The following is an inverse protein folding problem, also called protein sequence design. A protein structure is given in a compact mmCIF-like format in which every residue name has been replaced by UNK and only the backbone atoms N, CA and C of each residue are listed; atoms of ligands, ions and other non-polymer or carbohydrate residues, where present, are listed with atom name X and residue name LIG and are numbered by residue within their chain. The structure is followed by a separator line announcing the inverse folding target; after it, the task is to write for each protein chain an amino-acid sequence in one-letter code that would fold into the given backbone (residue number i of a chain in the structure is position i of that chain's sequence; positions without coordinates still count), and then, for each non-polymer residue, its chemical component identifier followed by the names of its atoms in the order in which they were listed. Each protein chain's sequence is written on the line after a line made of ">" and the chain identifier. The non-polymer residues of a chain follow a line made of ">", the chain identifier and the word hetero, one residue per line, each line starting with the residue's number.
data_IF_983188012219
#
_entry.id   IF_983188012219
#
_cell.length_a   1.000
_cell.length_b   1.000
_cell.length_c   1.000
_cell.angle_alpha   90.00
_cell.angle_beta   90.00
_cell.angle_gamma   90.00
#
_symmetry.space_group_name_H-M   'P 1'
#
loop_
_entity.id
_entity.type
_entity.pdbx_description
1 polymer ?
#
# COMPACT_ATOMS: atom_id res chain seq x y z
N UNK A 1 8.74 13.61 -2.14
CA UNK A 1 9.25 15.07 -1.43
C UNK A 1 8.26 15.63 -1.21
N UNK A 2 7.53 16.13 -1.87
CA UNK A 2 6.05 17.01 -0.86
C UNK A 2 5.34 15.55 -0.26
N UNK A 3 5.37 14.66 -1.06
CA UNK A 3 4.44 13.46 -0.82
C UNK A 3 4.97 13.16 0.83
N UNK A 4 6.30 12.90 1.04
CA UNK A 4 6.95 12.63 2.14
C UNK A 4 6.81 13.57 2.74
N UNK A 5 6.92 15.08 2.47
CA UNK A 5 6.68 16.03 4.13
C UNK A 5 5.33 16.22 3.74
N UNK A 6 4.19 15.89 3.89
CA UNK A 6 3.13 15.41 3.74
C UNK A 6 2.70 14.61 4.62
N UNK A 7 3.41 13.41 4.46
CA UNK A 7 3.66 12.21 5.84
C UNK A 7 3.91 12.64 7.08
N UNK A 8 5.19 13.19 6.95
CA UNK A 8 5.52 13.74 7.94
C UNK A 8 5.05 14.60 8.89
N UNK A 9 4.01 15.64 8.05
CA UNK A 9 3.29 16.83 8.59
C UNK A 9 1.99 16.15 9.67
N UNK A 10 1.30 14.50 8.69
CA UNK A 10 0.37 14.18 9.04
C UNK A 10 0.94 13.40 10.40
N UNK A 11 1.44 12.91 10.42
CA UNK A 11 2.68 11.76 11.64
C UNK A 11 2.68 12.52 12.56
N UNK A 12 2.86 14.29 12.65
CA UNK A 12 2.85 14.86 13.80
C UNK A 12 1.08 15.49 14.23
N UNK A 13 0.39 15.03 13.21
CA UNK A 13 -0.96 15.71 14.02
C UNK A 13 -1.32 14.14 14.67
N UNK A 14 -0.99 13.24 13.62
CA UNK A 14 -2.01 11.81 14.72
C UNK A 14 -1.28 11.81 16.03
N UNK A 15 0.09 12.36 16.30
CA UNK A 15 0.30 12.19 17.74
C UNK A 15 -0.43 12.86 18.97
N UNK A 16 -0.96 14.34 18.14
CA UNK A 16 -2.16 15.11 19.06
C UNK A 16 -3.37 14.43 19.13
N UNK A 17 -3.50 13.54 18.58
CA UNK A 17 -4.68 13.00 17.73
C UNK A 17 -5.14 11.77 17.91
N UNK A 18 -4.46 11.09 19.24
CA UNK A 18 -4.37 9.25 19.87
C UNK A 18 -5.31 8.97 20.56
N UNK A 19 -6.72 10.49 21.30
CA UNK A 19 -7.78 9.90 21.80
C UNK A 19 -8.75 10.14 21.33
N UNK A 20 -8.83 10.62 19.94
CA UNK A 20 -9.68 10.63 18.82
C UNK A 20 -9.89 9.39 17.91
N UNK A 21 -11.44 9.04 17.71
CA UNK A 21 -11.40 8.09 16.33
C UNK A 21 -10.33 8.65 15.32
N UNK A 22 -10.09 9.40 15.29
CA UNK A 22 -8.99 9.21 13.58
C UNK A 22 -8.09 8.83 13.98
N UNK A 23 -7.39 8.35 14.83
CA UNK A 23 -6.13 7.81 15.68
C UNK A 23 -6.13 6.71 14.92
N UNK A 24 -6.84 5.56 14.76
CA UNK A 24 -6.38 4.64 14.07
C UNK A 24 -6.55 4.28 12.29
N UNK A 25 -7.68 4.90 12.01
CA UNK A 25 -7.47 5.51 10.22
C UNK A 25 -6.08 6.11 10.10
N UNK A 26 -5.44 7.18 10.62
CA UNK A 26 -4.59 8.11 10.28
C UNK A 26 -3.10 6.91 10.59
N UNK A 27 -3.28 6.04 11.28
CA UNK A 27 -2.15 4.96 11.96
C UNK A 27 -2.00 4.25 10.56
N UNK A 28 -3.30 4.00 10.38
CA UNK A 28 -3.39 2.67 8.56
C UNK A 28 -2.83 3.70 7.91
N UNK A 29 -2.91 5.33 7.51
CA UNK A 29 -2.57 5.81 6.31
C UNK A 29 -1.55 6.35 6.40
N UNK A 30 -0.98 6.42 7.42
CA UNK A 30 0.72 6.39 7.69
C UNK A 30 1.55 5.46 6.80
N UNK A 31 1.38 4.36 7.51
CA UNK A 31 1.32 2.87 6.75
C UNK A 31 1.58 2.93 5.96
N UNK A 32 0.78 2.53 5.22
CA UNK A 32 0.32 2.58 3.55
C UNK A 32 0.75 3.13 2.46
N UNK A 33 0.53 4.75 3.42
CA UNK A 33 1.13 5.97 2.41
C UNK A 33 2.68 6.12 2.56
N UNK A 34 3.24 5.58 3.84
CA UNK A 34 5.17 5.47 3.97
C UNK A 34 5.29 4.27 2.33
N UNK A 35 4.59 3.24 2.50
CA UNK A 35 4.77 2.31 1.79
C UNK A 35 4.96 2.33 0.43
N UNK A 36 3.61 3.19 -0.18
CA UNK A 36 3.48 3.59 -1.19
C UNK A 36 4.37 4.79 -2.14
N UNK A 37 5.08 5.41 -1.04
CA UNK A 37 6.14 6.25 -1.08
C UNK A 37 7.53 5.64 -1.66
N UNK A 38 7.65 4.90 -0.83
CA UNK A 38 8.83 4.17 -0.85
C UNK A 38 8.76 3.42 -2.20
N UNK A 39 7.42 2.89 -2.88
CA UNK A 39 7.66 2.26 -4.05
C UNK A 39 7.34 3.32 -4.98
N UNK A 40 7.09 4.40 -4.95
CA UNK A 40 7.54 5.06 -5.88
C UNK A 40 8.48 6.16 -6.36
N UNK A 41 8.99 5.90 -5.27
CA UNK A 41 11.06 6.61 -5.19
C UNK A 41 11.52 5.51 -6.19
N UNK A 42 11.23 4.19 -5.41
CA UNK A 42 12.19 3.10 -6.71
C UNK A 42 11.93 3.46 -8.05
N UNK A 43 11.01 3.61 -8.18
CA UNK A 43 10.66 3.86 -9.74
C UNK A 43 9.98 4.86 -10.13
N UNK A 44 10.52 5.82 -10.20
CA UNK A 44 9.26 6.90 -10.94
C UNK A 44 8.25 7.17 -11.89
N UNK A 45 8.96 5.92 -12.55
CA UNK A 45 8.73 6.30 -14.16
C UNK A 45 7.28 4.94 -13.79
N UNK A 46 6.90 4.66 -13.19
CA UNK A 46 5.69 3.77 -12.85
C UNK A 46 4.39 3.44 -12.40
N UNK A 47 3.82 3.30 -11.71
CA UNK A 47 2.47 3.29 -11.18
C UNK A 47 2.30 4.86 -10.94
N UNK A 48 2.29 5.12 -12.53
CA UNK A 48 1.17 7.04 -12.58
C UNK A 48 0.33 6.84 -11.72
N UNK A 49 -1.17 5.79 -11.79
CA UNK A 49 -2.46 6.09 -11.37
C UNK A 49 -2.05 6.18 -9.89
N UNK A 50 -1.49 5.42 -9.15
CA UNK A 50 -1.30 5.24 -7.48
C UNK A 50 -0.23 6.83 -7.36
N UNK A 51 0.42 7.35 -8.49
CA UNK A 51 1.26 8.73 -8.02
C UNK A 51 -0.13 9.77 -7.88
N UNK A 52 -1.11 9.60 -8.94
CA UNK A 52 -1.86 10.61 -8.97
C UNK A 52 -3.26 10.46 -7.84
N UNK A 53 -2.93 9.49 -7.57
CA UNK A 53 -3.89 9.23 -6.49
C UNK A 53 -3.36 9.88 -4.70
N UNK A 54 -2.13 9.51 -5.01
CA UNK A 54 -1.56 10.03 -3.82
C UNK A 54 -0.96 11.53 -3.94
N UNK A 55 -0.97 12.11 -4.86
CA UNK A 55 -0.67 13.38 -5.43
C UNK A 55 -2.15 14.33 -5.10
N UNK A 56 -2.99 13.72 -5.14
CA UNK A 56 -4.56 14.33 -4.97
C UNK A 56 -5.20 14.24 -3.13
N UNK A 57 -4.99 12.95 -2.67
CA UNK A 57 -5.14 12.60 -1.41
C UNK A 57 -4.56 13.11 -0.23
N UNK A 58 -3.28 13.02 -0.34
CA UNK A 58 -1.98 13.54 0.47
C UNK A 58 -2.20 15.11 0.78
N UNK A 59 -2.54 15.67 0.03
CA UNK A 59 -2.95 17.17 0.46
C UNK A 59 -4.01 17.63 0.90
N UNK A 60 -5.03 16.95 0.59
CA UNK A 60 -6.46 16.97 0.67
C UNK A 60 -6.69 16.57 2.58
N UNK A 61 -6.29 15.43 2.24
CA UNK A 61 -6.29 14.34 3.65
C UNK A 61 -6.15 15.76 4.90
N UNK A 62 -4.63 16.21 4.37
CA UNK A 62 -3.11 17.01 5.36
C UNK A 62 -4.61 18.12 5.95
N UNK A 63 -5.24 18.73 4.83
CA UNK A 63 -5.92 19.78 5.37
C UNK A 63 -7.17 19.60 5.90
N UNK A 64 -7.38 18.46 5.71
CA UNK A 64 -8.70 17.85 6.37
C UNK A 64 -8.14 17.44 8.14
N UNK A 65 -7.33 16.89 8.18
CA UNK A 65 -6.60 16.72 9.75
C UNK A 65 -6.52 18.01 10.09
N UNK A 66 -6.05 18.42 9.66
CA UNK A 66 -5.47 19.86 10.32
C UNK A 66 -6.68 20.84 11.07
N UNK A 67 -7.46 21.05 9.85
CA UNK A 67 -8.69 21.57 10.48
C UNK A 67 -9.39 20.88 11.42
N UNK A 68 -9.26 19.63 11.38
CA UNK A 68 -9.93 18.59 12.12
C UNK A 68 -9.15 18.97 14.17
N UNK A 69 -8.11 18.95 13.74
CA UNK A 69 -6.95 18.92 14.37
C UNK A 69 -7.60 20.57 15.15
N UNK A 70 -7.69 21.57 14.68
CA UNK A 70 -7.78 22.45 15.60
C UNK A 70 -9.20 22.78 15.98
N UNK A 71 -10.47 22.08 15.43
CA UNK A 71 -11.82 22.23 16.25
C UNK A 71 -11.52 21.03 17.37
N UNK A 72 -10.50 20.19 17.19
CA UNK A 72 -10.72 19.70 18.50
C UNK A 72 -9.83 20.34 19.86
N UNK A 73 -8.99 20.96 19.93
CA UNK A 73 -8.40 22.17 20.73
C UNK A 73 -9.34 23.01 20.86
N UNK A 74 -10.60 23.47 20.45
CA UNK A 74 -11.42 24.42 21.02
C UNK A 74 -11.70 24.24 22.37
N UNK A 75 -11.67 24.79 23.21
CA UNK A 75 -12.61 24.55 24.15
C UNK A 75 -13.62 24.36 24.79
N UNK A 76 -14.46 25.04 23.57
CA UNK A 76 -15.85 24.60 23.34
C UNK A 76 -16.23 23.74 22.06
N UNK A 77 -17.32 22.99 22.39
CA UNK A 77 -17.36 22.14 21.13
C UNK A 77 -19.26 22.09 20.98
N UNK A 78 -19.75 22.93 20.84
CA UNK A 78 -21.02 23.66 20.61
C UNK A 78 -21.04 22.87 19.20
N UNK A 79 -22.51 22.34 19.27
CA UNK A 79 -23.30 21.86 17.90
C UNK A 79 -22.25 21.64 16.48
N UNK A 80 -22.09 22.93 16.28
CA UNK A 80 -21.34 22.62 14.54
C UNK A 80 -20.01 22.26 14.91
N UNK A 81 -19.22 22.67 15.72
CA UNK A 81 -18.06 21.88 16.11
C UNK A 81 -18.15 20.21 16.52
N UNK A 82 -19.08 19.36 16.63
CA UNK A 82 -19.06 18.49 17.13
C UNK A 82 -20.07 17.89 15.96
N UNK A 83 -20.58 18.42 15.44
CA UNK A 83 -21.03 18.06 13.63
C UNK A 83 -20.16 17.97 12.85
N UNK A 84 -19.06 18.62 12.38
CA UNK A 84 -18.06 18.87 11.77
C UNK A 84 -16.90 17.79 12.11
N UNK A 85 -16.77 17.18 13.63
CA UNK A 85 -15.78 16.41 13.64
C UNK A 85 -16.72 15.22 13.09
N UNK A 86 -17.50 15.42 14.01
CA UNK A 86 -18.18 13.80 13.60
C UNK A 86 -18.11 13.54 11.85
N UNK A 87 -18.65 14.40 11.35
CA UNK A 87 -18.05 13.93 9.84
C UNK A 87 -16.97 13.51 9.18
N UNK A 88 -15.86 14.14 9.60
CA UNK A 88 -14.44 13.88 9.67
C UNK A 88 -13.95 12.07 10.03
N UNK A 89 -14.62 11.63 11.29
CA UNK A 89 -14.28 10.76 12.17
C UNK A 89 -15.64 9.72 11.47
N UNK A 90 -16.33 9.79 10.79
CA UNK A 90 -17.37 8.83 10.07
C UNK A 90 -16.58 8.78 8.71
N UNK A 91 -15.74 9.69 7.86
CA UNK A 91 -15.17 9.47 6.73
C UNK A 91 -13.76 9.08 6.90
N UNK A 92 -13.04 9.17 7.54
CA UNK A 92 -11.53 9.01 7.55
C UNK A 92 -11.03 7.49 7.40
N UNK A 93 -12.25 6.72 7.82
CA UNK A 93 -11.77 5.65 7.91
C UNK A 93 -11.56 4.40 6.29
N UNK A 94 -13.21 4.92 5.70
CA UNK A 94 -13.18 5.07 3.84
C UNK A 94 -11.49 5.30 3.44
N UNK A 95 -11.16 6.68 3.91
CA UNK A 95 -9.89 6.87 2.88
C UNK A 95 -8.72 6.49 3.75
N UNK A 96 -8.58 5.96 4.75
CA UNK A 96 -7.59 4.78 4.67
C UNK A 96 -7.84 3.33 4.41
N UNK A 97 -8.96 3.34 3.89
CA UNK A 97 -9.06 2.06 2.93
C UNK A 97 -8.91 2.22 1.85
N UNK A 98 -9.34 3.23 1.38
CA UNK A 98 -8.81 3.74 -0.27
C UNK A 98 -6.86 3.75 -0.27
N UNK A 99 -6.34 4.56 0.44
CA UNK A 99 -5.04 4.12 0.63
C UNK A 99 -4.04 2.30 0.83
N UNK A 100 -5.46 2.01 1.43
CA UNK A 100 -4.37 0.60 1.75
C UNK A 100 -5.08 -0.27 0.22
N UNK A 101 -5.83 -0.05 -0.28
CA UNK A 101 -6.16 -0.53 -2.07
C UNK A 101 -5.30 -0.04 -2.91
N UNK A 102 -4.66 1.03 -3.10
CA UNK A 102 -3.46 1.65 -3.65
C UNK A 102 -2.48 0.93 -3.26
N UNK A 103 -2.04 0.83 -2.04
CA UNK A 103 -0.75 -0.15 -2.33
C UNK A 103 -0.73 -1.50 -2.25
N UNK A 104 -2.39 -1.93 -2.32
CA UNK A 104 -2.31 -3.51 -2.95
C UNK A 104 -2.22 -3.74 -4.45
N UNK A 105 -2.79 -2.55 -4.69
CA UNK A 105 -2.49 -2.16 -6.55
C UNK A 105 -0.96 -2.46 -6.68
N UNK A 106 -0.39 -1.56 -5.70
CA UNK A 106 0.85 -2.02 -6.36
C UNK A 106 1.83 -3.27 -6.28
N UNK A 107 1.50 -3.62 -5.45
CA UNK A 107 1.76 -5.15 -4.98
C UNK A 107 1.13 -6.30 -6.00
N UNK A 108 0.53 -5.90 -6.63
CA UNK A 108 -0.26 -6.58 -7.78
C UNK A 108 0.74 -6.50 -9.13
N UNK A 109 1.01 -5.14 -9.16
CA UNK A 109 1.73 -4.92 -10.31
C UNK A 109 3.70 -5.60 -10.38
N UNK A 110 3.15 -5.68 -8.45
CA UNK A 110 5.58 -5.80 -8.45
C UNK A 110 4.90 -7.73 -8.40
N UNK A 111 3.50 -8.46 -8.32
CA UNK A 111 3.76 -9.67 -8.45
C UNK A 111 4.04 -10.08 -9.87
N UNK A 112 3.29 -9.52 -10.68
CA UNK A 112 3.73 -9.46 -12.24
C UNK A 112 4.76 -9.60 -12.63
N UNK A 113 5.54 -8.60 -11.96
CA UNK A 113 7.29 -8.98 -12.38
C UNK A 113 7.83 -9.78 -11.81
N UNK A 114 7.79 -9.98 -10.37
CA UNK A 114 8.17 -11.43 -9.84
C UNK A 114 7.71 -12.93 -10.19
N UNK A 115 6.53 -12.44 -10.86
CA UNK A 115 6.41 -14.07 -11.70
C UNK A 115 7.25 -13.91 -13.30
N UNK A 116 7.10 -12.67 -13.58
CA UNK A 116 8.13 -12.70 -14.82
C UNK A 116 9.63 -13.28 -14.82
N UNK A 117 10.16 -12.61 -13.91
CA UNK A 117 11.31 -12.83 -13.49
C UNK A 117 11.73 -14.66 -12.79
N UNK A 118 10.75 -14.90 -12.03
CA UNK A 118 10.75 -16.31 -11.77
C UNK A 118 10.90 -17.65 -12.83
N UNK A 119 9.77 -16.79 -13.87
CA UNK A 119 9.71 -17.57 -15.72
C UNK A 119 11.18 -17.45 -16.25
N UNK A 120 11.87 -16.61 -16.08
CA UNK A 120 13.04 -16.39 -16.76
C UNK A 120 14.02 -16.90 -15.76
N UNK A 121 13.98 -16.93 -14.37
CA UNK A 121 15.03 -18.04 -14.11
C UNK A 121 15.16 -19.12 -14.01
N UNK A 122 13.70 -20.13 -14.24
CA UNK A 122 13.46 -21.39 -14.76
C UNK A 122 14.03 -21.75 -16.04
N UNK A 123 13.41 -20.94 -17.07
CA UNK A 123 14.08 -20.88 -17.99
C UNK A 123 15.91 -21.00 -18.35
N UNK A 124 16.48 -20.61 -17.70
CA UNK A 124 17.72 -20.55 -17.72
C UNK A 124 18.42 -21.79 -16.88
N UNK A 125 17.49 -21.76 -15.88
CA UNK A 125 18.38 -23.00 -15.22
C UNK A 125 17.90 -24.64 -16.04
N UNK A 126 16.44 -24.65 -16.41
CA UNK A 126 15.87 -25.35 -17.45
C UNK A 126 17.45 -25.61 -18.87
N UNK A 127 17.81 -24.59 -19.18
CA UNK A 127 18.63 -24.63 -20.76
C UNK A 127 19.90 -24.80 -19.95
N UNK A 128 20.70 -24.73 -18.07
CA UNK A 128 21.53 -25.16 -17.97
C UNK A 128 21.63 -26.99 -17.62
N UNK A 129 20.21 -27.70 -17.76
CA UNK A 129 20.17 -28.57 -16.97
C UNK A 129 20.56 -28.49 -15.60
N UNK A 130 19.79 -28.13 -14.75
CA UNK A 130 20.15 -27.63 -13.20
C UNK A 130 18.62 -27.68 -12.67
N UNK A 131 17.69 -28.13 -13.56
CA UNK A 131 16.69 -28.13 -13.00
C UNK A 131 15.85 -29.06 -12.51
N UNK A 132 16.17 -29.85 -11.83
CA UNK A 132 15.64 -30.59 -12.05
C UNK A 132 14.78 -31.22 -11.26
N UNK A 133 14.90 -30.48 -11.92
CA UNK A 133 14.07 -30.74 -11.53
C UNK A 133 13.55 -30.70 -11.53
N UNK A 134 14.04 -30.24 -11.94
CA UNK A 134 13.15 -30.58 -11.72
C UNK A 134 12.93 -30.72 -12.12
N UNK A 135 13.32 -31.63 -12.24
CA UNK A 135 13.33 -31.74 -12.82
C UNK A 135 13.17 -32.17 -11.68
N UNK A 136 12.75 -32.31 -11.07
CA UNK A 136 12.45 -33.09 -10.51
C UNK A 136 11.46 -33.37 -10.25
N UNK A 137 11.27 -33.61 -10.90
CA UNK A 137 10.03 -34.14 -10.88
C UNK A 137 10.01 -34.92 -11.20
N UNK A 138 10.26 -35.02 -11.67
CA UNK A 138 9.98 -35.75 -12.30
C UNK A 138 10.15 -36.15 -12.14
N UNK A 139 10.61 -36.28 -12.56
CA UNK A 139 10.27 -37.27 -13.24
C UNK A 139 10.05 -37.83 -13.97
N UNK A 140 10.03 -37.93 -13.24
CA UNK A 140 9.61 -38.56 -13.77
C UNK A 140 8.67 -39.01 -14.14
N UNK A 141 9.23 -38.89 -13.76
CA UNK A 141 8.49 -39.77 -14.50
C UNK A 141 8.27 -39.79 -15.00
N UNK A 142 8.54 -40.58 -15.02
CA UNK A 142 8.72 -41.28 -15.55
C UNK A 142 8.50 -41.48 -16.07
N UNK A 143 8.49 -41.22 -15.93
CA UNK A 143 8.72 -42.63 -16.56
C UNK A 143 8.24 -42.96 -16.50
N UNK A 144 7.78 -42.37 -16.59
CA UNK A 144 7.92 -42.80 -16.89
C UNK A 144 7.29 -44.03 -16.82
N UNK A 145 7.50 -43.76 -17.21
CA UNK A 145 7.26 -44.17 -17.37
C UNK A 145 6.64 -45.04 -17.59
N UNK A 146 7.31 -44.85 -18.40
CA UNK A 146 7.90 -45.55 -18.38
C UNK A 146 7.16 -46.27 -18.31
N UNK A 147 7.45 -46.10 -18.47
CA UNK A 147 7.08 -46.51 -18.54
C UNK A 147 7.14 -47.47 -18.55
N UNK A 148 7.32 -47.71 -19.12
CA UNK A 148 6.61 -48.10 -19.55
C UNK A 148 6.11 -49.14 -19.97
N UNK A 149 6.21 -49.07 -19.86
CA UNK A 149 6.44 -49.14 -19.89
C UNK A 149 6.46 -49.99 -20.68
N UNK A 150 6.50 -50.56 -20.89
CA UNK A 150 6.58 -50.53 -20.64
C UNK A 150 6.10 -50.73 -20.94
#
# INVERSE_FOLDING_TARGET
>A
EEGRASLERLAALQKSLVQTPCAQPLERMLRSGDAILNALEEDSSRFSVVRRFMNYYLPTVEKIVTDYARLAESPVHGENIRSAMASVEGSIGGVADAFDRQLDALYRDKSFDMDAEITALETILAGEGLAKGSDFTDKDDDSQKIQLGM
#
